data_IF_884788712164
#
_entry.id   IF_884788712164
#
_cell.length_a   1.000
_cell.length_b   1.000
_cell.length_c   1.000
_cell.angle_alpha   90.00
_cell.angle_beta   90.00
_cell.angle_gamma   90.00
#
_symmetry.space_group_name_H-M   'P 1'
#
loop_
_entity.id
_entity.type
_entity.pdbx_description
1 polymer ?
#
# COMPACT_ATOMS: atom_id res chain seq x y z
N UNK A 1 21.04 -8.02 -10.34
CA UNK A 1 19.42 -7.13 -11.51
C UNK A 1 18.17 -7.85 -11.14
N UNK A 2 18.56 -9.12 -11.13
CA UNK A 2 17.15 -9.95 -11.18
C UNK A 2 16.36 -10.00 -10.07
N UNK A 3 16.94 -9.50 -8.92
CA UNK A 3 15.83 -9.33 -7.83
C UNK A 3 14.95 -8.38 -7.58
N UNK A 4 15.56 -7.21 -8.13
CA UNK A 4 14.52 -5.93 -8.03
C UNK A 4 13.10 -6.44 -9.18
N UNK A 5 13.94 -6.23 -10.25
CA UNK A 5 12.18 -6.85 -11.02
C UNK A 5 11.28 -7.58 -10.85
N UNK A 6 11.98 -8.73 -9.96
CA UNK A 6 11.14 -9.72 -9.20
C UNK A 6 10.11 -9.26 -8.83
N UNK A 7 10.85 -8.31 -7.15
CA UNK A 7 9.74 -7.76 -6.82
C UNK A 7 8.57 -6.46 -7.19
N UNK A 8 9.32 -5.83 -8.01
CA UNK A 8 8.21 -5.18 -8.73
C UNK A 8 6.85 -5.55 -9.28
N UNK A 9 7.56 -6.72 -9.99
CA UNK A 9 6.43 -7.93 -10.65
C UNK A 9 5.71 -8.20 -9.84
N UNK A 10 6.60 -9.15 -8.90
CA UNK A 10 5.58 -9.90 -7.51
C UNK A 10 4.26 -8.43 -6.89
N UNK A 11 4.88 -7.71 -6.32
CA UNK A 11 4.31 -6.02 -6.06
C UNK A 11 3.36 -5.94 -7.44
N UNK A 12 2.97 -6.28 -8.29
CA UNK A 12 2.49 -5.84 -9.37
C UNK A 12 1.07 -6.74 -9.32
N UNK A 13 1.62 -8.20 -9.07
CA UNK A 13 0.29 -8.96 -9.35
C UNK A 13 -0.02 -9.01 -8.10
N UNK A 14 0.71 -8.78 -6.84
CA UNK A 14 -0.51 -8.69 -5.68
C UNK A 14 -1.10 -7.51 -5.54
N UNK A 15 -1.12 -6.52 -6.18
CA UNK A 15 -1.87 -5.10 -6.09
C UNK A 15 -2.87 -5.53 -7.09
N UNK A 16 -2.48 -6.36 -8.36
CA UNK A 16 -4.04 -6.22 -8.86
C UNK A 16 -4.75 -7.41 -8.05
N UNK A 17 -4.38 -8.35 -7.89
CA UNK A 17 -5.38 -9.53 -6.57
C UNK A 17 -5.85 -8.97 -5.33
N UNK A 18 -5.25 -7.76 -5.17
CA UNK A 18 -5.37 -6.93 -4.02
C UNK A 18 -7.22 -6.12 -4.43
N UNK A 19 -6.80 -5.10 -5.29
CA UNK A 19 -7.65 -4.26 -6.52
C UNK A 19 -9.12 -5.25 -6.58
N UNK A 20 -9.09 -6.54 -7.01
CA UNK A 20 -9.97 -7.50 -7.87
C UNK A 20 -10.96 -7.96 -6.55
N UNK A 21 -10.43 -8.00 -5.35
CA UNK A 21 -11.06 -8.75 -4.19
C UNK A 21 -11.90 -7.93 -3.39
N UNK A 22 -13.37 -8.26 -2.95
CA UNK A 22 -14.16 -7.74 -2.11
C UNK A 22 -13.36 -8.04 -0.57
N UNK A 23 -13.28 -9.48 -0.38
CA UNK A 23 -13.47 -10.68 0.56
C UNK A 23 -12.09 -9.64 1.45
N UNK A 24 -12.36 -9.00 2.52
CA UNK A 24 -11.50 -8.15 3.85
C UNK A 24 -9.84 -8.76 3.97
N UNK A 25 -9.93 -10.31 4.17
CA UNK A 25 -8.74 -10.43 4.80
C UNK A 25 -7.47 -10.87 3.56
N UNK A 26 -8.32 -11.18 2.23
CA UNK A 26 -7.44 -11.60 1.12
C UNK A 26 -6.86 -9.97 0.64
N UNK A 27 -7.99 -9.05 0.77
CA UNK A 27 -7.56 -7.97 0.07
C UNK A 27 -6.53 -7.28 1.09
N UNK A 28 -6.39 -7.21 2.20
CA UNK A 28 -5.58 -7.09 3.24
C UNK A 28 -4.62 -7.32 3.18
N UNK A 29 -4.10 -8.88 2.91
CA UNK A 29 -2.93 -9.65 2.60
C UNK A 29 -2.15 -9.23 1.24
N UNK A 30 -3.02 -8.69 0.29
CA UNK A 30 -2.53 -8.64 -0.99
C UNK A 30 -1.69 -7.30 -0.84
N UNK A 31 -3.06 -6.19 -0.53
CA UNK A 31 -2.44 -5.09 -0.56
C UNK A 31 -1.06 -4.67 0.02
N UNK A 32 -1.00 -5.37 1.55
CA UNK A 32 0.02 -4.71 2.31
C UNK A 32 1.43 -5.62 1.84
N UNK A 33 1.49 -6.84 1.50
CA UNK A 33 2.30 -7.24 0.51
C UNK A 33 2.89 -6.74 -0.75
N UNK A 34 2.13 -6.13 -1.29
CA UNK A 34 2.25 -5.30 -2.96
C UNK A 34 3.11 -3.94 -2.39
N UNK A 35 3.03 -4.00 -1.45
CA UNK A 35 3.64 -2.52 -0.70
C UNK A 35 5.14 -2.67 -0.40
N UNK A 36 4.95 -4.20 0.36
CA UNK A 36 6.23 -4.49 1.37
C UNK A 36 7.43 -5.12 -0.20
N UNK A 37 6.61 -5.63 -1.36
CA UNK A 37 7.57 -5.52 -2.17
C UNK A 37 7.84 -4.92 -3.60
N UNK A 38 6.99 -3.24 -3.15
CA UNK A 38 7.97 -2.09 -3.85
C UNK A 38 8.97 -1.35 -2.71
N UNK A 39 8.94 -1.75 -2.05
CA UNK A 39 10.00 -0.81 -0.96
C UNK A 39 11.08 -1.72 -1.05
N UNK A 40 11.21 -2.94 -1.37
CA UNK A 40 12.46 -3.46 -1.61
C UNK A 40 13.53 -2.50 -2.80
N UNK A 41 12.96 -1.93 -3.66
CA UNK A 41 13.43 -1.33 -4.82
C UNK A 41 13.29 0.39 -4.27
N UNK A 42 14.36 1.11 -4.64
CA UNK A 42 14.78 2.70 -4.11
C UNK A 42 14.24 3.14 -5.30
N UNK A 43 13.87 2.98 -6.20
CA UNK A 43 13.34 3.87 -7.41
C UNK A 43 12.21 4.50 -7.34
N UNK A 44 11.95 5.71 -8.11
CA UNK A 44 10.72 6.60 -7.69
C UNK A 44 9.53 5.90 -8.42
N UNK A 45 8.77 5.42 -7.33
CA UNK A 45 7.14 5.19 -7.92
C UNK A 45 6.17 5.55 -6.66
N UNK A 46 5.00 5.62 -7.38
CA UNK A 46 4.02 5.77 -6.56
C UNK A 46 3.13 4.86 -6.07
N UNK A 47 3.98 3.28 -6.34
CA UNK A 47 2.76 1.91 -6.04
C UNK A 47 3.09 1.20 -4.78
N UNK A 48 4.11 1.59 -4.35
CA UNK A 48 3.71 1.65 -2.57
C UNK A 48 2.68 2.71 -1.98
N UNK A 49 3.05 3.22 -1.91
CA UNK A 49 2.08 4.77 -1.37
C UNK A 49 0.72 4.40 -1.73
N UNK A 50 0.51 4.06 -2.89
CA UNK A 50 -0.71 3.83 -3.68
C UNK A 50 -1.65 2.20 -2.89
N UNK A 51 -0.46 1.30 -2.78
CA UNK A 51 -0.94 -0.06 -1.97
C UNK A 51 -1.20 0.38 -0.69
N UNK A 52 -0.68 1.20 0.06
CA UNK A 52 -0.76 1.84 1.35
C UNK A 52 -2.07 2.38 1.60
N UNK A 53 -2.42 3.63 0.64
CA UNK A 53 -3.71 4.31 0.57
C UNK A 53 -4.91 2.89 0.12
N UNK A 54 -5.03 2.47 -0.92
CA UNK A 54 -5.96 1.35 -0.99
C UNK A 54 -6.27 0.63 -0.02
N UNK A 55 -5.74 0.04 0.89
CA UNK A 55 -5.06 -0.79 1.74
C UNK A 55 -5.78 0.53 3.22
N UNK A 56 -5.49 1.58 3.32
CA UNK A 56 -6.24 2.54 4.26
C UNK A 56 -7.69 2.71 4.00
N UNK A 57 -8.11 3.11 2.51
CA UNK A 57 -9.26 3.04 2.33
C UNK A 57 -10.04 1.88 2.67
N UNK A 58 -9.61 0.40 2.23
CA UNK A 58 -10.40 -0.83 2.46
C UNK A 58 -10.50 -1.29 4.17
N UNK A 59 -9.83 -0.35 4.91
CA UNK A 59 -9.37 -0.74 6.80
C UNK A 59 -10.39 0.83 7.25
N UNK A 60 -10.87 1.89 6.70
CA UNK A 60 -10.70 2.85 6.92
C UNK A 60 -9.77 3.24 7.57
N UNK A 61 -8.06 3.48 7.96
CA UNK A 61 -7.22 3.29 9.07
C UNK A 61 -6.24 4.46 9.18
N UNK A 62 -6.89 5.02 10.09
CA UNK A 62 -5.66 6.71 9.89
C UNK A 62 -3.85 6.17 9.39
N UNK A 63 -3.83 5.01 10.45
CA UNK A 63 -2.24 4.39 10.80
C UNK A 63 -1.74 4.47 9.11
N UNK A 64 -2.88 3.67 8.21
CA UNK A 64 -2.15 3.28 7.03
C UNK A 64 -2.28 4.83 5.98
N UNK A 65 -3.49 5.34 6.20
CA UNK A 65 -3.02 6.55 5.53
C UNK A 65 -1.86 7.26 6.13
N UNK A 66 -1.45 7.22 7.27
CA UNK A 66 -0.21 7.68 7.43
C UNK A 66 0.98 7.12 6.64
N UNK A 67 1.19 6.07 7.02
CA UNK A 67 2.12 5.47 5.49
C UNK A 67 2.13 5.30 4.60
N UNK A 68 1.06 5.81 4.02
CA UNK A 68 1.15 6.04 2.46
C UNK A 68 1.54 7.63 2.12
N UNK A 69 0.91 8.63 3.36
CA UNK A 69 1.07 9.87 3.07
C UNK A 69 3.13 9.90 3.29
N UNK A 70 3.67 9.02 4.30
CA UNK A 70 5.19 8.96 4.37
C UNK A 70 5.42 8.86 3.28
N UNK A 71 5.50 8.08 2.37
CA UNK A 71 6.41 7.39 1.13
C UNK A 71 6.09 8.02 -0.16
N UNK A 72 4.62 8.42 0.26
CA UNK A 72 4.44 9.69 -1.00
C UNK A 72 5.05 10.85 -0.84
N UNK A 73 5.25 11.68 0.60
CA UNK A 73 6.44 12.50 0.61
C UNK A 73 7.76 12.46 0.33
N UNK A 74 8.56 11.36 0.31
CA UNK A 74 9.96 10.82 0.44
C UNK A 74 9.95 10.99 -0.97
N UNK A 75 8.93 9.99 -2.01
CA UNK A 75 8.98 9.85 -3.61
C UNK A 75 9.23 11.50 -4.33
N UNK A 76 8.10 12.22 -3.60
CA UNK A 76 7.99 13.55 -3.93
C UNK A 76 9.02 14.90 -3.50
N UNK A 77 9.75 14.19 -2.46
CA UNK A 77 10.86 14.81 -2.13
C UNK A 77 12.34 14.42 -3.40
N UNK A 78 12.57 13.32 -3.56
CA UNK A 78 13.40 12.83 -4.56
C UNK A 78 12.86 13.39 -6.02
N UNK A 79 11.98 13.12 -6.32
CA UNK A 79 11.03 14.09 -7.54
C UNK A 79 11.51 15.42 -7.73
N UNK A 80 11.72 16.24 -6.33
CA UNK A 80 11.64 17.51 -6.15
C UNK A 80 13.55 17.87 -6.84
N UNK A 81 14.43 16.81 -6.69
CA UNK A 81 15.75 16.80 -6.86
C UNK A 81 15.95 16.46 -8.27
N UNK A 82 15.29 16.42 -9.45
CA UNK A 82 15.47 16.50 -10.74
C UNK A 82 15.24 17.80 -11.67
N UNK A 83 15.65 18.03 -12.01
CA UNK A 83 15.71 19.39 -13.21
C UNK A 83 14.81 19.50 -13.92
N UNK A 84 14.51 18.37 -14.33
CA UNK A 84 13.15 18.28 -15.48
C UNK A 84 12.45 16.57 -15.25
N UNK A 85 11.45 16.71 -15.09
CA UNK A 85 10.53 15.38 -15.06
C UNK A 85 10.05 14.53 -16.32
N UNK A 86 10.67 13.65 -16.83
CA UNK A 86 9.58 13.30 -17.71
C UNK A 86 7.66 12.68 -17.43
N UNK A 87 7.41 12.35 -18.25
CA UNK A 87 6.33 12.37 -18.15
C UNK A 87 5.68 11.28 -17.58
N UNK A 88 6.33 10.68 -17.38
CA UNK A 88 6.06 9.48 -16.31
C UNK A 88 6.16 10.08 -15.09
N UNK A 89 7.37 10.84 -14.96
CA UNK A 89 7.44 11.62 -13.42
C UNK A 89 6.52 12.35 -13.02
N UNK A 90 6.27 13.10 -14.21
CA UNK A 90 4.60 14.28 -13.97
C UNK A 90 3.88 13.45 -13.83
N UNK A 91 3.34 12.37 -14.22
CA UNK A 91 1.90 11.62 -13.53
C UNK A 91 2.27 11.00 -12.29
N UNK A 92 3.73 10.38 -11.56
CA UNK A 92 3.75 10.15 -10.64
C UNK A 92 3.89 10.84 -9.70
N UNK A 93 4.21 12.20 -9.60
CA UNK A 93 4.00 13.25 -8.86
C UNK A 93 2.84 13.92 -8.71
N UNK A 94 1.73 13.63 -9.59
CA UNK A 94 -0.07 14.05 -9.66
C UNK A 94 -0.50 12.98 -8.71
N UNK A 95 -0.03 11.67 -8.49
CA UNK A 95 -1.26 10.99 -8.20
C UNK A 95 -0.55 10.97 -6.31
N UNK A 96 0.94 10.76 -5.88
CA UNK A 96 1.74 11.22 -5.05
C UNK A 96 0.85 12.86 -4.16
N UNK A 97 0.48 13.84 -4.85
CA UNK A 97 0.37 14.75 -4.63
C UNK A 97 -1.36 14.54 -4.18
N UNK A 98 -1.69 14.12 -4.97
CA UNK A 98 -3.51 13.20 -4.28
C UNK A 98 -3.69 12.68 -2.97
N UNK A 99 -2.95 11.21 -3.11
CA UNK A 99 -2.20 10.62 -1.88
C UNK A 99 -2.10 11.46 -0.68
N UNK A 100 -1.57 12.38 -1.02
CA UNK A 100 -1.26 13.63 0.41
C UNK A 100 -2.48 14.26 0.56
N UNK A 101 -3.58 14.68 -0.50
CA UNK A 101 -4.44 15.98 -0.23
C UNK A 101 -5.61 14.75 -0.05
N UNK A 102 -5.81 13.56 -0.25
CA UNK A 102 -6.87 12.80 0.43
C UNK A 102 -6.65 11.95 1.43
N UNK A 103 -5.49 11.70 1.47
CA UNK A 103 -5.07 11.16 3.01
C UNK A 103 -5.55 12.06 4.06
N UNK A 104 -4.87 13.10 3.83
CA UNK A 104 -4.79 14.54 4.92
C UNK A 104 -6.07 14.70 5.06
N UNK A 105 -6.71 14.37 4.60
CA UNK A 105 -8.37 14.89 4.49
C UNK A 105 -8.98 13.87 5.08
N UNK A 106 -9.22 12.57 5.06
CA UNK A 106 -9.52 11.58 5.70
C UNK A 106 -9.05 11.82 6.88
N UNK A 107 -7.58 11.83 7.92
CA UNK A 107 -7.13 11.63 8.54
C UNK A 107 -7.90 13.57 9.59
N UNK A 108 -8.16 14.42 9.04
CA UNK A 108 -8.54 15.49 9.55
C UNK A 108 -10.16 15.55 10.02
N UNK A 109 -11.40 14.73 9.26
CA UNK A 109 -12.10 14.58 8.87
C UNK A 109 -12.63 12.92 10.25
N UNK A 110 -11.74 12.58 10.96
CA UNK A 110 -12.07 11.38 12.17
C UNK A 110 -12.31 10.66 10.58
N UNK A 111 -11.28 9.79 10.74
CA UNK A 111 -11.74 8.38 9.56
C UNK A 111 -12.78 7.68 11.01
N UNK A 112 -13.54 6.91 10.04
CA UNK A 112 -15.00 6.07 11.32
C UNK A 112 -13.77 4.59 11.83
N UNK A 113 -13.74 4.69 12.54
CA UNK A 113 -13.01 4.06 13.67
C UNK A 113 -14.41 2.74 14.06
N UNK A 114 -15.09 2.06 12.88
CA UNK A 114 -15.68 0.94 12.59
C UNK A 114 -14.42 0.04 12.70
N UNK A 115 -13.04 -0.24 12.95
CA UNK A 115 -12.20 -1.20 12.56
C UNK A 115 -13.25 -2.86 12.82
N UNK A 116 -13.81 -3.33 12.02
CA UNK A 116 -13.83 -4.78 12.55
C UNK A 116 -13.02 -5.76 12.66
N UNK A 117 -12.53 -5.57 13.67
CA UNK A 117 -11.05 -6.43 14.13
C UNK A 117 -11.01 -7.78 12.99
N UNK A 118 -9.84 -7.87 12.84
CA UNK A 118 -10.35 -9.28 11.29
C UNK A 118 -9.94 -10.58 12.64
N UNK A 119 -11.41 -11.41 12.47
CA UNK A 119 -11.50 -12.44 13.53
C UNK A 119 -10.67 -13.32 12.96
N UNK A 120 -9.04 -13.42 13.14
CA UNK A 120 -8.72 -14.08 13.05
C UNK A 120 -8.85 -15.54 14.11
N UNK A 121 -9.46 -15.98 13.41
CA UNK A 121 -10.20 -17.91 13.90
C UNK A 121 -8.74 -18.28 13.60
N UNK A 122 -8.28 -18.61 15.01
CA UNK A 122 -6.85 -19.49 14.94
C UNK A 122 -7.37 -21.11 14.44
N UNK A 123 -7.21 -21.64 13.94
CA UNK A 123 -7.54 -22.94 13.47
C UNK A 123 -6.73 -24.20 14.29
N UNK A 124 -7.33 -24.03 15.22
CA UNK A 124 -7.65 -25.13 16.92
C UNK A 124 -8.19 -26.21 16.01
N UNK A 125 -7.40 -27.42 15.46
CA UNK A 125 -7.23 -28.82 15.78
C UNK A 125 -6.65 -29.37 14.52
N UNK A 126 -5.57 -28.96 14.48
CA UNK A 126 -4.36 -30.20 13.85
C UNK A 126 -3.54 -30.16 14.75
N UNK A 127 -3.63 -31.17 15.88
CA UNK A 127 -2.40 -31.54 16.60
C UNK A 127 -2.76 -32.39 17.85
N UNK A 128 -4.05 -32.85 17.82
CA UNK A 128 -4.82 -34.15 18.89
C UNK A 128 -4.95 -35.28 17.61
N UNK A 129 -3.69 -35.65 17.47
CA UNK A 129 -3.43 -37.55 16.20
C UNK A 129 -2.02 -37.93 16.09
N UNK A 130 -1.71 -37.91 17.37
CA UNK A 130 -0.38 -39.03 17.32
C UNK A 130 -0.17 -39.19 18.67
N UNK A 131 -0.73 -40.24 18.81
CA UNK A 131 -0.93 -41.05 19.83
C UNK A 131 0.05 -42.66 19.14
#
# INVERSE_FOLDING_TARGET
>A
KLPRALNFLEGSILFEQGMRREHSDLKFAFLLSSGECYLVDNGVNDLAAMALFELAKHLDSALYYRKAMKDAKANLSFLASFDRLSLADEDTKRTLENILEVAGSKIRLGVSDEVSEPKVREAESVRNKIR
#
